data_IF_392535396349
#
_entry.id   IF_392535396349
#
_cell.length_a   1.000
_cell.length_b   1.000
_cell.length_c   1.000
_cell.angle_alpha   90.00
_cell.angle_beta   90.00
_cell.angle_gamma   90.00
#
_symmetry.space_group_name_H-M   'P 1'
#
loop_
_entity.id
_entity.type
_entity.pdbx_description
1 polymer ?
#
# COMPACT_ATOMS: atom_id res chain seq x y z
N UNK A 1 16.15 18.47 7.74
CA UNK A 1 15.15 17.59 8.94
C UNK A 1 16.14 16.44 9.60
N UNK A 2 15.58 16.24 10.68
CA UNK A 2 16.84 15.33 11.51
C UNK A 2 17.18 13.78 11.06
N UNK A 3 15.74 13.43 10.28
CA UNK A 3 15.95 12.54 9.49
C UNK A 3 16.60 11.80 8.03
N UNK A 4 16.37 12.74 7.87
CA UNK A 4 17.45 13.43 6.32
C UNK A 4 18.93 12.95 6.27
N UNK A 5 19.21 13.55 7.65
CA UNK A 5 20.69 13.98 7.92
C UNK A 5 21.11 12.70 8.38
N UNK A 6 20.34 12.06 8.68
CA UNK A 6 20.79 10.68 9.62
C UNK A 6 20.93 9.33 8.73
N UNK A 7 22.10 8.94 8.43
CA UNK A 7 22.79 7.80 8.11
C UNK A 7 22.06 6.53 8.63
N UNK A 8 21.86 6.95 9.58
CA UNK A 8 21.27 5.50 10.72
C UNK A 8 20.21 5.65 11.60
N UNK A 9 19.03 5.16 11.30
CA UNK A 9 17.80 4.72 12.14
C UNK A 9 17.84 4.08 13.31
N UNK A 10 17.70 4.41 14.85
CA UNK A 10 17.85 3.66 15.79
C UNK A 10 16.89 2.19 15.64
N UNK A 11 16.97 1.41 15.46
CA UNK A 11 16.21 -0.05 15.24
C UNK A 11 15.92 -0.61 16.92
N UNK A 12 14.60 -1.18 17.19
CA UNK A 12 14.55 -1.72 18.52
C UNK A 12 15.24 -3.20 18.53
N UNK A 13 16.04 -3.36 18.63
CA UNK A 13 17.17 -4.37 18.72
C UNK A 13 16.80 -5.83 19.78
N UNK A 14 15.72 -5.18 20.53
CA UNK A 14 15.25 -6.19 21.13
C UNK A 14 14.36 -7.13 20.96
N UNK A 15 13.33 -6.65 20.16
CA UNK A 15 11.96 -7.16 19.76
C UNK A 15 11.41 -7.25 18.35
N UNK A 16 10.80 -8.12 17.98
CA UNK A 16 9.96 -7.53 16.62
C UNK A 16 9.53 -6.25 16.61
N UNK A 17 9.40 -5.80 17.52
CA UNK A 17 8.11 -4.45 17.37
C UNK A 17 9.02 -3.13 16.60
N UNK A 18 10.20 -3.80 16.06
CA UNK A 18 10.82 -2.62 15.37
C UNK A 18 9.79 -1.70 13.72
N UNK A 19 9.99 -0.52 14.13
CA UNK A 19 9.18 0.17 13.01
C UNK A 19 9.90 -0.51 11.57
N UNK A 20 11.16 -1.15 11.24
CA UNK A 20 10.79 -1.37 9.67
C UNK A 20 10.42 -3.07 9.31
N UNK A 21 9.56 -3.29 10.21
CA UNK A 21 9.12 -4.65 10.37
C UNK A 21 10.28 -5.58 10.22
N UNK A 22 10.86 -5.87 10.85
CA UNK A 22 12.23 -6.86 10.53
C UNK A 22 11.73 -8.03 10.17
N UNK A 23 12.35 -9.00 9.78
CA UNK A 23 12.72 -10.64 9.40
C UNK A 23 12.73 -11.02 10.27
N UNK A 24 11.94 -12.74 10.40
CA UNK A 24 12.34 -13.19 11.51
C UNK A 24 12.55 -14.44 11.34
N UNK A 25 14.15 -14.71 11.11
CA UNK A 25 14.47 -16.68 10.93
C UNK A 25 14.44 -17.29 11.96
N UNK A 26 13.80 -18.38 12.12
CA UNK A 26 14.14 -19.61 13.26
C UNK A 26 15.32 -20.67 12.53
N UNK A 27 16.39 -20.32 13.41
CA UNK A 27 17.41 -21.25 13.14
C UNK A 27 17.50 -22.80 13.55
N UNK A 28 17.71 -23.85 13.01
CA UNK A 28 17.78 -25.04 13.45
C UNK A 28 17.53 -25.70 14.84
N UNK A 29 18.47 -24.53 15.87
CA UNK A 29 18.68 -25.18 17.58
C UNK A 29 17.58 -24.40 17.77
N UNK A 30 16.24 -23.52 17.06
CA UNK A 30 14.94 -23.39 17.64
C UNK A 30 15.51 -21.21 17.92
N UNK A 31 16.42 -21.36 17.97
CA UNK A 31 17.03 -19.69 18.33
C UNK A 31 16.40 -19.06 17.15
N UNK A 32 15.65 -17.21 17.25
CA UNK A 32 15.43 -16.75 16.49
C UNK A 32 16.21 -15.44 16.18
N UNK A 33 16.46 -15.28 15.15
CA UNK A 33 17.75 -13.98 14.56
C UNK A 33 16.05 -13.26 13.82
N UNK A 34 16.44 -12.00 14.58
CA UNK A 34 15.66 -10.67 13.55
C UNK A 34 16.38 -9.60 12.66
N UNK A 35 16.27 -9.97 11.93
CA UNK A 35 17.06 -9.33 10.98
C UNK A 35 16.19 -7.69 10.19
N UNK A 36 16.63 -6.70 10.58
CA UNK A 36 16.09 -5.67 10.78
C UNK A 36 16.30 -5.56 9.07
N UNK A 37 15.11 -4.25 8.40
CA UNK A 37 15.11 -3.97 7.47
C UNK A 37 15.65 -2.42 7.16
N UNK A 38 16.77 -2.55 6.56
CA UNK A 38 17.85 -1.39 6.95
C UNK A 38 17.67 -0.08 5.60
N UNK A 39 16.86 -1.00 4.52
CA UNK A 39 16.29 0.24 3.16
C UNK A 39 15.41 0.94 3.25
N UNK A 40 14.55 1.00 4.53
CA UNK A 40 13.41 1.56 4.25
C UNK A 40 13.79 2.52 5.29
N UNK A 41 13.13 3.92 5.53
CA UNK A 41 13.42 5.15 6.64
C UNK A 41 11.82 4.90 7.28
N UNK A 42 12.03 5.38 8.83
CA UNK A 42 10.66 5.24 9.57
C UNK A 42 10.20 6.09 8.92
N UNK A 43 10.06 7.12 8.15
CA UNK A 43 8.65 7.61 7.16
C UNK A 43 8.38 6.38 6.26
N UNK A 44 8.94 5.81 5.44
CA UNK A 44 8.29 4.99 4.62
C UNK A 44 7.58 3.83 5.46
N UNK A 45 8.47 3.76 6.51
CA UNK A 45 7.15 2.05 7.40
C UNK A 45 6.36 2.77 7.71
N UNK A 46 6.11 4.12 8.59
CA UNK A 46 4.62 5.19 8.90
C UNK A 46 3.60 4.85 7.70
N UNK A 47 4.16 5.35 6.26
CA UNK A 47 3.55 5.37 5.41
C UNK A 47 2.90 3.77 4.99
N UNK A 48 3.92 2.61 5.03
CA UNK A 48 3.49 1.29 4.90
C UNK A 48 2.34 1.02 5.84
N UNK A 49 2.34 1.18 7.03
CA UNK A 49 1.50 0.87 8.19
C UNK A 49 0.01 1.72 7.60
N UNK A 50 0.39 2.89 7.43
CA UNK A 50 -1.32 3.67 6.91
C UNK A 50 -2.25 3.52 5.66
N UNK A 51 -0.96 2.93 4.99
CA UNK A 51 -1.51 2.30 3.21
C UNK A 51 -2.51 0.81 3.59
N UNK A 52 -1.76 -0.16 5.02
CA UNK A 52 -2.16 -1.50 5.61
C UNK A 52 -3.85 -1.08 6.03
N UNK A 53 -3.87 -0.03 7.06
CA UNK A 53 -5.21 0.21 7.72
C UNK A 53 -6.24 1.03 6.71
N UNK A 54 -5.34 1.75 5.66
CA UNK A 54 -6.68 2.33 4.58
C UNK A 54 -6.92 0.65 3.69
N UNK A 55 -6.37 0.18 3.76
CA UNK A 55 -6.81 -1.29 2.56
C UNK A 55 -7.75 -1.68 3.60
N UNK A 56 -7.98 -1.91 4.89
CA UNK A 56 -8.91 -2.66 5.86
C UNK A 56 -10.34 -1.59 5.71
N UNK A 57 -9.53 -0.28 5.56
CA UNK A 57 -11.25 0.36 6.15
C UNK A 57 -11.71 0.87 4.79
N UNK A 58 -11.06 1.01 3.88
CA UNK A 58 -12.03 1.88 2.79
C UNK A 58 -12.57 0.66 1.82
N UNK A 59 -13.81 1.53 1.50
CA UNK A 59 -14.82 0.28 1.25
C UNK A 59 -15.06 0.04 -0.26
N UNK A 60 -14.45 0.94 -1.01
CA UNK A 60 -14.36 0.88 -2.41
C UNK A 60 -12.59 1.00 -3.16
N UNK A 61 -12.28 0.35 -4.44
CA UNK A 61 -11.05 1.06 -4.76
C UNK A 61 -10.31 2.35 -5.04
N UNK A 62 -11.86 3.32 -5.68
CA UNK A 62 -11.58 4.42 -5.93
C UNK A 62 -10.75 5.66 -4.92
N UNK A 63 -11.80 5.20 -3.91
CA UNK A 63 -11.62 5.85 -2.09
C UNK A 63 -10.32 5.18 -1.54
N UNK A 64 -9.63 3.92 -2.39
CA UNK A 64 -8.26 3.40 -1.50
C UNK A 64 -7.23 4.19 -2.50
N UNK A 65 -7.24 4.62 -3.81
CA UNK A 65 -6.62 5.13 -4.65
C UNK A 65 -6.20 6.18 -4.19
N UNK A 66 -7.17 7.31 -3.70
CA UNK A 66 -7.34 8.78 -3.07
C UNK A 66 -6.48 8.62 -1.84
N UNK A 67 -6.83 7.88 -0.86
CA UNK A 67 -6.19 7.17 0.04
C UNK A 67 -5.11 7.05 0.44
N UNK A 68 -4.49 6.24 -0.43
CA UNK A 68 -3.21 6.13 -0.52
C UNK A 68 -2.06 7.03 -1.70
N UNK A 69 -2.80 7.84 -2.14
CA UNK A 69 -2.45 9.19 -2.92
C UNK A 69 -1.63 10.27 -1.59
N UNK A 70 -2.73 10.27 -0.93
CA UNK A 70 -3.17 11.19 0.30
C UNK A 70 -1.63 10.86 1.32
N UNK A 71 -1.65 9.66 1.81
CA UNK A 71 -0.78 8.99 2.47
C UNK A 71 0.97 9.36 1.97
N UNK A 72 0.86 8.91 0.56
CA UNK A 72 2.32 8.99 0.03
C UNK A 72 2.58 10.74 -0.44
N UNK A 73 1.70 11.70 0.40
CA UNK A 73 1.76 13.05 0.05
C UNK A 73 2.31 13.21 -1.41
N UNK A 74 1.12 12.92 -2.45
CA UNK A 74 1.20 13.67 -3.65
C UNK A 74 -0.23 13.93 -4.59
N UNK A 75 0.10 15.05 -4.87
CA UNK A 75 -1.15 15.76 -5.67
C UNK A 75 -1.50 14.96 -6.70
N UNK A 76 -2.72 15.43 -7.25
CA UNK A 76 -2.98 14.64 -8.62
C UNK A 76 -1.85 14.96 -9.96
N UNK A 77 -1.56 16.60 -9.81
CA UNK A 77 -0.61 16.70 -10.94
C UNK A 77 0.72 15.45 -10.52
N UNK A 78 1.03 15.38 -9.49
CA UNK A 78 2.66 14.40 -9.03
C UNK A 78 1.73 13.04 -9.61
N UNK A 79 1.19 12.67 -9.33
CA UNK A 79 0.39 11.16 -9.70
C UNK A 79 0.13 11.10 -11.56
N UNK A 80 -0.09 12.16 -11.97
CA UNK A 80 -0.38 12.17 -13.59
C UNK A 80 0.72 12.06 -14.32
N UNK A 81 2.00 13.11 -13.46
CA UNK A 81 3.08 12.64 -14.59
C UNK A 81 3.54 11.54 -14.28
N UNK A 82 3.64 11.14 -12.98
CA UNK A 82 4.52 9.96 -12.71
C UNK A 82 3.90 8.63 -13.60
N UNK A 83 2.55 8.57 -13.63
CA UNK A 83 1.67 7.51 -14.39
C UNK A 83 1.91 7.78 -15.33
N UNK A 84 1.80 9.02 -16.02
CA UNK A 84 1.21 9.68 -17.81
C UNK A 84 -0.06 9.55 -17.87
N UNK A 85 -0.96 9.40 -16.96
CA UNK A 85 -2.48 9.45 -17.31
C UNK A 85 -2.97 11.24 -16.67
N UNK A 86 -3.96 11.24 -17.42
CA UNK A 86 -3.98 12.88 -17.41
C UNK A 86 -4.64 12.69 -16.30
N UNK A 87 -4.50 13.72 -15.39
CA UNK A 87 -4.67 14.33 -14.19
C UNK A 87 -6.61 14.23 -14.14
N UNK A 88 -7.61 14.98 -15.08
CA UNK A 88 -9.08 15.16 -14.94
C UNK A 88 -9.44 13.25 -14.84
N UNK A 89 -8.88 12.47 -15.60
CA UNK A 89 -9.04 11.02 -15.30
C UNK A 89 -8.48 10.33 -14.24
N UNK A 90 -7.46 10.77 -13.45
CA UNK A 90 -7.04 10.32 -12.31
C UNK A 90 -8.14 10.95 -11.16
N UNK A 91 -8.27 12.17 -11.45
CA UNK A 91 -9.33 12.80 -10.59
C UNK A 91 -11.01 11.95 -10.83
N UNK A 92 -11.38 11.93 -12.10
CA UNK A 92 -12.22 10.90 -12.12
C UNK A 92 -12.61 9.57 -11.38
N UNK A 93 -11.41 8.82 -11.39
CA UNK A 93 -11.54 7.54 -11.00
C UNK A 93 -11.53 7.78 -9.63
N UNK A 94 -10.47 8.49 -8.97
CA UNK A 94 -10.38 8.78 -7.02
C UNK A 94 -11.92 9.20 -6.69
N UNK A 95 -12.32 9.41 -7.75
CA UNK A 95 -14.13 10.18 -7.37
C UNK A 95 -14.83 8.97 -7.66
N UNK A 96 -14.51 8.24 -8.41
CA UNK A 96 -15.43 7.05 -8.57
C UNK A 96 -16.40 6.67 -10.18
N UNK A 97 -16.52 8.00 -10.84
CA UNK A 97 -17.11 7.84 -11.96
C UNK A 97 -16.65 7.28 -13.25
N UNK A 98 -15.25 7.02 -13.24
CA UNK A 98 -14.64 6.36 -14.27
C UNK A 98 -14.32 5.03 -13.92
N UNK A 99 -14.06 4.86 -12.69
CA UNK A 99 -13.43 3.30 -12.47
C UNK A 99 -13.98 2.27 -12.75
N UNK A 100 -15.12 2.38 -13.21
CA UNK A 100 -15.58 0.46 -13.63
C UNK A 100 -15.23 0.80 -15.23
N UNK A 101 -15.21 1.53 -15.76
CA UNK A 101 -14.57 1.90 -17.03
C UNK A 101 -13.33 2.07 -17.47
N UNK A 102 -12.62 2.63 -16.22
CA UNK A 102 -11.11 2.66 -16.95
C UNK A 102 -10.23 1.14 -17.06
N UNK A 103 -9.46 1.61 -18.06
CA UNK A 103 -8.63 0.41 -18.68
C UNK A 103 -7.70 -0.02 -17.47
N UNK A 104 -7.33 -1.16 -17.43
CA UNK A 104 -6.74 -1.92 -16.16
C UNK A 104 -5.20 -1.44 -16.91
N UNK A 105 -4.85 -1.43 -17.75
CA UNK A 105 -3.73 -0.42 -18.11
C UNK A 105 -3.43 1.14 -17.21
N UNK A 106 -4.33 2.03 -17.51
CA UNK A 106 -4.77 2.87 -17.17
C UNK A 106 -4.16 2.61 -14.94
N UNK A 107 -5.04 1.98 -14.69
CA UNK A 107 -5.31 1.47 -12.98
C UNK A 107 -3.90 0.78 -12.62
N UNK A 108 -3.45 0.21 -13.62
CA UNK A 108 -1.71 -0.40 -13.36
C UNK A 108 -0.92 0.87 -13.63
N UNK A 109 -0.94 1.78 -13.98
CA UNK A 109 0.08 3.39 -14.47
C UNK A 109 -0.30 3.62 -12.83
N UNK A 110 -1.38 4.21 -12.71
CA UNK A 110 -1.70 4.68 -11.51
C UNK A 110 -1.39 4.08 -10.14
N UNK A 111 -1.50 2.64 -10.00
CA UNK A 111 -1.23 2.24 -9.03
C UNK A 111 0.63 2.57 -8.73
N UNK A 112 0.99 1.64 -9.79
CA UNK A 112 3.00 1.99 -9.74
C UNK A 112 3.10 3.20 -9.55
N UNK A 113 2.33 4.55 -9.75
CA UNK A 113 2.71 5.43 -9.64
C UNK A 113 2.44 6.01 -7.84
N UNK A 114 1.62 5.18 -7.72
CA UNK A 114 1.32 5.29 -5.74
C UNK A 114 2.39 4.06 -5.13
N UNK A 115 3.52 3.47 -5.61
CA UNK A 115 4.28 2.21 -5.61
C UNK A 115 3.27 1.21 -4.97
N UNK A 116 2.58 0.77 -5.66
CA UNK A 116 1.38 0.01 -5.40
C UNK A 116 1.11 -1.39 -6.08
N UNK A 117 0.74 -2.61 -6.54
CA UNK A 117 0.36 -3.40 -7.70
C UNK A 117 -0.88 -3.43 -7.56
N UNK A 118 -1.17 -3.73 -8.31
CA UNK A 118 -3.12 -3.36 -8.53
C UNK A 118 -3.35 -5.24 -8.73
N UNK A 119 -3.76 -6.00 -8.05
CA UNK A 119 -4.39 -7.29 -7.72
C UNK A 119 -5.79 -7.22 -8.20
N UNK A 120 -6.13 -8.17 -9.20
CA UNK A 120 -7.57 -8.90 -9.52
C UNK A 120 -7.89 -9.75 -9.13
N UNK A 121 -9.23 -10.31 -8.49
CA UNK A 121 -9.34 -11.27 -8.11
C UNK A 121 -10.50 -11.92 -8.84
N UNK A 122 -10.99 -13.21 -9.26
CA UNK A 122 -12.30 -13.75 -9.69
C UNK A 122 -13.19 -14.61 -8.52
N UNK A 123 -13.63 -14.09 -7.88
CA UNK A 123 -14.49 -15.29 -7.00
C UNK A 123 -15.47 -16.12 -7.33
N UNK A 124 -15.36 -16.98 -6.87
CA UNK A 124 -16.67 -18.03 -7.54
C UNK A 124 -17.97 -17.48 -6.90
N UNK A 125 -19.52 -17.27 -7.92
CA UNK A 125 -21.13 -17.24 -6.95
C UNK A 125 -21.08 -18.49 -5.87
N UNK A 126 -20.68 -19.31 -6.16
CA UNK A 126 -20.64 -20.52 -4.96
C UNK A 126 -20.27 -20.14 -3.52
N UNK A 127 -19.03 -19.33 -3.47
CA UNK A 127 -18.39 -19.03 -2.25
C UNK A 127 -19.29 -17.76 -1.48
N UNK A 128 -19.82 -16.96 -2.74
CA UNK A 128 -20.73 -15.89 -2.09
C UNK A 128 -22.08 -16.67 -1.07
N UNK A 129 -22.40 -17.56 -2.30
CA UNK A 129 -24.21 -18.29 -2.09
C UNK A 129 -23.88 -19.01 -0.30
N UNK A 130 -22.93 -19.57 -0.17
CA UNK A 130 -22.45 -20.37 0.51
C UNK A 130 -22.36 -19.67 2.22
N UNK A 131 -21.53 -18.06 1.60
CA UNK A 131 -21.63 -17.18 2.72
C UNK A 131 -23.48 -17.08 3.13
N UNK A 132 -24.32 -16.07 2.09
CA UNK A 132 -25.24 -15.90 2.32
C UNK A 132 -26.05 -16.98 3.06
N UNK A 133 -26.17 -18.29 2.81
CA UNK A 133 -27.02 -19.53 2.92
C UNK A 133 -26.71 -19.56 4.70
N UNK A 134 -25.40 -18.71 5.25
CA UNK A 134 -25.19 -19.09 6.62
C UNK A 134 -25.77 -17.94 7.78
N UNK A 135 -26.18 -16.85 6.99
CA UNK A 135 -26.60 -15.63 7.54
C UNK A 135 -27.42 -15.79 8.14
#
# INVERSE_FOLDING_TARGET
MEDEMSEYYEHNTHGVDCWCNPKIEVMENGNKVIIHNNDITPKEAREMDNILLAIASENSTASLIKAIRKIRDLSLSEVSEISGVNRNTVRSIENGDTIMTARLETLCAIARALKCDLRIELVPYEKFTQEVKHV
#
